data_IF_735265836145
#
_entry.id   IF_735265836145
#
_cell.length_a   1.000
_cell.length_b   1.000
_cell.length_c   1.000
_cell.angle_alpha   90.00
_cell.angle_beta   90.00
_cell.angle_gamma   90.00
#
_symmetry.space_group_name_H-M   'P 1'
#
loop_
_entity.id
_entity.type
_entity.pdbx_description
1 polymer ?
#
# COMPACT_ATOMS: atom_id res chain seq x y z
N UNK A 1 -1.69 -9.86 -3.73
CA UNK A 1 -2.32 -11.39 -3.85
C UNK A 1 -3.56 -12.54 -3.16
N UNK A 2 -2.86 -12.90 -1.87
CA UNK A 2 -3.59 -13.60 -1.14
C UNK A 2 -5.49 -13.34 -1.03
N UNK A 3 -5.52 -12.04 -0.39
CA UNK A 3 -6.87 -11.50 0.03
C UNK A 3 -7.79 -11.95 -0.89
N UNK A 4 -7.41 -10.97 -2.09
CA UNK A 4 -8.51 -10.70 -3.45
C UNK A 4 -8.79 -11.84 -3.94
N UNK A 5 -7.67 -12.84 -3.78
CA UNK A 5 -7.60 -14.22 -4.45
C UNK A 5 -8.84 -15.31 -3.88
N UNK A 6 -8.80 -14.91 -2.29
CA UNK A 6 -9.99 -15.59 -1.48
C UNK A 6 -11.11 -15.53 -1.30
N UNK A 7 -11.48 -14.23 -1.71
CA UNK A 7 -12.56 -13.47 -1.49
C UNK A 7 -12.68 -12.99 -3.05
N UNK A 8 -12.93 -13.86 -3.87
CA UNK A 8 -13.26 -13.76 -5.66
C UNK A 8 -15.18 -12.74 -5.27
N UNK A 9 -14.56 -11.26 -5.80
CA UNK A 9 -15.67 -10.49 -5.73
C UNK A 9 -16.49 -9.43 -4.26
N UNK A 10 -15.48 -9.59 -3.20
CA UNK A 10 -15.76 -8.79 -2.36
C UNK A 10 -15.32 -7.26 -2.83
N UNK A 11 -15.66 -6.50 -1.87
CA UNK A 11 -16.03 -5.30 -2.31
C UNK A 11 -14.42 -4.89 -1.65
N UNK A 12 -13.20 -4.28 -2.58
CA UNK A 12 -12.28 -3.32 -2.25
C UNK A 12 -12.33 -2.48 -0.93
N UNK A 13 -13.29 -1.62 -1.07
CA UNK A 13 -13.36 -0.47 0.47
C UNK A 13 -13.40 -1.23 1.55
N UNK A 14 -14.54 -2.11 1.45
CA UNK A 14 -15.10 -3.18 2.69
C UNK A 14 -13.58 -4.38 3.30
N UNK A 15 -12.89 -4.93 2.37
CA UNK A 15 -10.98 -5.54 2.72
C UNK A 15 -10.53 -4.76 3.40
N UNK A 16 -10.50 -3.37 2.79
CA UNK A 16 -9.48 -2.86 3.23
C UNK A 16 -9.45 -1.59 4.51
N UNK A 17 -10.91 -1.73 4.83
CA UNK A 17 -11.51 -0.98 5.78
C UNK A 17 -11.21 -2.18 6.65
N UNK A 18 -11.18 -3.50 6.80
CA UNK A 18 -11.62 -4.63 8.16
C UNK A 18 -10.17 -4.82 7.93
N UNK A 19 -9.15 -4.84 7.27
CA UNK A 19 -7.84 -5.24 7.19
C UNK A 19 -7.12 -4.22 7.94
N UNK A 20 -7.34 -2.59 8.24
CA UNK A 20 -7.00 -1.96 8.71
C UNK A 20 -7.47 -1.65 9.59
N UNK A 21 -9.05 -1.64 10.04
CA UNK A 21 -9.72 -1.51 10.87
C UNK A 21 -9.43 -2.12 11.95
N UNK A 22 -9.45 -3.14 11.73
CA UNK A 22 -10.04 -4.25 13.03
C UNK A 22 -8.32 -4.31 13.55
N UNK A 23 -6.91 -4.28 13.04
CA UNK A 23 -6.04 -4.29 13.99
C UNK A 23 -5.93 -2.70 14.50
N UNK A 24 -6.46 -1.41 14.17
CA UNK A 24 -6.14 -0.39 14.62
C UNK A 24 -7.21 -0.21 15.80
N UNK A 25 -8.72 -1.16 15.94
CA UNK A 25 -9.31 -1.63 16.95
C UNK A 25 -8.48 -1.83 18.34
N UNK A 26 -7.83 -3.09 17.85
CA UNK A 26 -7.15 -4.27 18.94
C UNK A 26 -5.92 -3.25 19.53
N UNK A 27 -5.00 -2.43 18.48
CA UNK A 27 -4.11 -1.68 18.83
C UNK A 27 -4.56 -0.26 20.06
N UNK A 28 -5.81 -0.03 19.77
CA UNK A 28 -7.11 0.95 20.31
C UNK A 28 -6.75 0.38 21.89
N UNK A 29 -7.45 -0.78 22.17
CA UNK A 29 -7.94 -1.55 22.99
C UNK A 29 -6.81 -1.86 24.02
N UNK A 30 -5.82 -2.14 23.25
CA UNK A 30 -4.30 -2.76 23.91
C UNK A 30 -4.22 -1.72 24.94
N UNK A 31 -3.47 -0.71 24.49
CA UNK A 31 -3.40 0.98 24.51
C UNK A 31 -4.17 1.19 25.56
N UNK A 32 -5.23 1.71 25.88
CA UNK A 32 -5.51 1.53 26.37
C UNK A 32 -5.94 1.10 27.51
N UNK A 33 -6.46 -0.51 27.69
CA UNK A 33 -6.01 -1.53 29.15
C UNK A 33 -5.05 -1.62 29.46
N UNK A 34 -3.49 -1.11 28.89
CA UNK A 34 -2.25 -1.96 29.85
C UNK A 34 -1.59 -0.77 29.44
N UNK A 35 -1.54 0.76 28.58
CA UNK A 35 -0.81 1.91 28.78
C UNK A 35 -1.44 3.10 29.22
N UNK A 36 -2.54 3.16 28.70
CA UNK A 36 -3.24 4.12 29.46
C UNK A 36 -3.67 3.97 30.97
N UNK A 37 -4.49 2.41 30.74
CA UNK A 37 -4.87 2.56 32.25
C UNK A 37 -3.63 2.40 33.41
N UNK A 38 -2.43 2.00 33.04
CA UNK A 38 -1.63 1.95 33.94
C UNK A 38 -1.03 3.22 34.42
N UNK A 39 -0.60 4.17 33.55
CA UNK A 39 -0.49 5.68 33.32
C UNK A 39 -1.56 6.23 35.12
N UNK A 40 -2.93 6.14 34.83
CA UNK A 40 -4.00 6.46 35.24
C UNK A 40 -4.06 6.07 36.65
N UNK A 41 -3.85 4.92 36.70
CA UNK A 41 -3.40 4.18 38.05
C UNK A 41 -2.87 4.90 39.23
N UNK A 42 -1.12 4.94 38.52
CA UNK A 42 -0.10 4.81 38.73
C UNK A 42 -0.09 6.55 39.38
N UNK A 43 -0.47 7.76 38.62
CA UNK A 43 -0.87 9.09 38.75
C UNK A 43 -2.03 9.15 40.06
N UNK A 44 -3.24 8.60 39.79
CA UNK A 44 -3.72 7.99 41.22
C UNK A 44 -3.16 7.95 42.31
N UNK A 45 -2.54 7.54 42.59
CA UNK A 45 -1.77 7.00 43.35
C UNK A 45 -0.80 7.75 43.88
N UNK A 46 -0.21 8.63 42.65
CA UNK A 46 0.79 9.81 42.88
C UNK A 46 -0.11 10.70 43.79
N UNK A 47 -0.97 11.29 43.34
CA UNK A 47 -2.49 12.18 43.86
C UNK A 47 -2.68 11.99 44.96
N UNK A 48 -3.09 10.77 45.34
CA UNK A 48 -3.11 10.40 47.04
C UNK A 48 -2.23 10.52 48.23
N UNK A 49 -0.77 10.16 47.87
CA UNK A 49 0.25 10.15 47.70
C UNK A 49 0.62 11.90 48.62
N UNK A 50 0.21 12.13 47.65
CA UNK A 50 0.48 14.09 47.46
C UNK A 50 -0.06 14.68 48.62
N UNK A 51 -1.36 14.13 48.50
CA UNK A 51 -2.10 14.59 49.39
C UNK A 51 -2.08 14.11 51.19
N UNK A 52 -1.48 13.22 51.00
CA UNK A 52 -1.07 13.03 52.79
C UNK A 52 0.35 13.60 53.01
N UNK A 53 1.03 14.09 51.67
CA UNK A 53 2.35 14.58 52.78
C UNK A 53 2.25 16.14 52.54
N UNK A 54 1.02 16.55 51.55
CA UNK A 54 0.62 18.21 52.22
C UNK A 54 -0.15 18.66 53.44
N UNK A 55 -1.06 16.89 53.50
CA UNK A 55 -2.24 17.27 54.97
C UNK A 55 -0.93 17.26 56.06
N UNK A 56 0.28 16.21 56.02
CA UNK A 56 1.05 15.82 57.35
C UNK A 56 0.05 14.50 57.96
N UNK A 57 -1.18 13.99 57.07
CA UNK A 57 -2.10 12.86 58.04
C UNK A 57 -2.74 12.34 56.69
N UNK A 58 -2.69 10.80 56.89
CA UNK A 58 -3.72 9.93 56.26
C UNK A 58 -5.22 10.52 56.75
N UNK A 59 -5.28 9.94 57.69
CA UNK A 59 -7.08 10.04 58.62
C UNK A 59 -7.67 10.26 57.91
N UNK A 60 -7.98 11.47 57.41
CA UNK A 60 -8.70 12.69 56.61
C UNK A 60 -9.23 11.75 55.12
N UNK A 61 -8.21 11.57 54.50
CA UNK A 61 -8.15 11.10 53.37
C UNK A 61 -8.77 9.29 52.96
N UNK A 62 -8.61 8.36 54.11
CA UNK A 62 -8.71 7.20 54.17
C UNK A 62 -10.12 7.56 55.11
N UNK A 63 -10.64 8.17 55.84
CA UNK A 63 -12.28 8.38 55.88
C UNK A 63 -12.75 8.80 55.17
N UNK A 64 -12.42 9.91 53.98
CA UNK A 64 -13.38 10.12 53.14
C UNK A 64 -13.86 8.77 52.10
N UNK A 65 -12.64 8.04 51.58
CA UNK A 65 -12.46 6.69 51.01
C UNK A 65 -13.34 5.81 51.63
N UNK A 66 -13.89 5.42 52.79
CA UNK A 66 -14.08 4.88 53.64
C UNK A 66 -15.60 4.84 53.27
N UNK A 67 -15.72 6.16 53.43
CA UNK A 67 -17.11 7.30 53.51
C UNK A 67 -17.93 6.67 52.00
N UNK A 68 -17.24 7.26 50.76
CA UNK A 68 -17.40 7.15 49.52
C UNK A 68 -17.88 5.60 49.34
N UNK A 69 -16.83 4.40 49.77
CA UNK A 69 -17.31 3.22 49.36
C UNK A 69 -17.95 2.66 49.76
N UNK A 70 -18.77 2.66 51.21
CA UNK A 70 -20.01 2.55 51.64
C UNK A 70 -21.21 3.08 51.02
N UNK A 71 -21.22 4.50 51.31
CA UNK A 71 -22.06 5.10 50.49
C UNK A 71 -22.52 4.91 48.93
N UNK A 72 -21.25 4.27 48.62
CA UNK A 72 -22.15 4.07 46.77
C UNK A 72 -22.29 2.85 46.45
N UNK A 73 -22.35 1.86 47.69
CA UNK A 73 -22.80 0.30 47.77
C UNK A 73 -22.01 -0.67 47.72
N UNK A 74 -21.25 -0.20 48.89
CA UNK A 74 -19.94 -1.01 49.85
C UNK A 74 -18.74 -1.72 48.64
N UNK A 75 -18.52 -0.33 47.64
CA UNK A 75 -17.96 -0.54 46.64
C UNK A 75 -16.21 -1.00 46.95
N UNK A 76 -16.12 -1.15 48.05
CA UNK A 76 -14.77 -1.29 48.73
C UNK A 76 -13.33 -1.85 48.34
N UNK A 77 -14.11 -2.91 47.49
CA UNK A 77 -13.35 -3.88 47.43
C UNK A 77 -13.41 -4.27 45.10
N UNK A 78 -14.38 -3.28 44.46
CA UNK A 78 -14.56 -2.97 43.20
C UNK A 78 -13.58 -2.80 42.33
N UNK A 79 -13.04 -3.87 41.59
CA UNK A 79 -12.04 -3.71 40.48
C UNK A 79 -12.50 -2.63 39.02
N UNK A 80 -11.67 -1.85 38.92
CA UNK A 80 -11.67 -0.80 37.83
C UNK A 80 -10.40 -1.34 36.74
N UNK A 81 -10.58 -1.48 35.37
CA UNK A 81 -9.65 -1.23 34.77
C UNK A 81 -8.80 0.29 34.55
N UNK A 82 -9.00 1.15 35.08
CA UNK A 82 -8.27 2.48 34.75
C UNK A 82 -8.09 3.03 36.26
N UNK A 83 -9.15 2.73 37.11
CA UNK A 83 -8.51 3.09 39.01
C UNK A 83 -8.32 1.56 39.40
N UNK A 84 -7.66 2.42 40.55
CA UNK A 84 -7.51 1.33 41.66
C UNK A 84 -8.53 1.17 42.55
N UNK A 85 -9.34 0.03 43.18
CA UNK A 85 -9.95 -0.28 44.28
C UNK A 85 -9.71 0.95 45.19
N UNK A 86 -10.94 1.11 46.09
CA UNK A 86 -10.67 1.77 47.04
C UNK A 86 -10.11 1.42 48.62
N UNK A 87 -10.59 0.47 48.16
CA UNK A 87 -9.35 -0.56 49.81
C UNK A 87 -7.71 -0.70 49.29
N UNK A 88 -7.52 -1.02 48.05
CA UNK A 88 -5.97 -0.93 47.30
C UNK A 88 -5.34 0.24 47.65
N UNK A 89 -6.10 1.83 47.34
CA UNK A 89 -5.96 3.17 47.82
C UNK A 89 -5.49 3.27 49.41
N UNK A 90 -6.27 3.22 50.15
CA UNK A 90 -6.29 3.19 51.38
C UNK A 90 -5.13 2.44 51.91
N UNK A 91 -5.19 1.08 51.51
CA UNK A 91 -3.62 0.38 52.10
C UNK A 91 -2.62 0.63 51.23
N UNK A 92 -2.31 1.52 50.19
CA UNK A 92 -1.40 2.06 49.98
C UNK A 92 -0.90 3.53 50.60
N UNK A 93 -2.09 4.36 50.97
CA UNK A 93 -1.69 5.36 51.62
C UNK A 93 -1.68 5.05 53.06
N UNK A 94 -2.23 4.12 53.85
CA UNK A 94 -1.48 3.52 55.08
C UNK A 94 -0.24 3.25 54.98
N UNK A 95 -0.11 2.31 53.91
CA UNK A 95 1.34 1.96 54.20
C UNK A 95 2.45 2.88 54.01
N UNK A 96 1.96 3.57 53.03
CA UNK A 96 3.14 5.08 52.81
C UNK A 96 3.30 6.16 54.07
N UNK A 97 2.55 6.25 54.46
CA UNK A 97 2.45 6.99 55.79
C UNK A 97 3.36 6.40 57.37
N UNK A 98 3.51 4.89 56.88
CA UNK A 98 4.62 3.74 57.98
C UNK A 98 5.46 4.10 57.43
N UNK A 99 6.16 4.43 56.12
CA UNK A 99 7.27 4.02 55.33
C UNK A 99 7.51 5.38 54.21
N UNK A 100 7.58 6.09 54.29
CA UNK A 100 7.63 7.62 53.63
C UNK A 100 8.69 7.49 52.39
N UNK A 101 9.92 6.50 52.87
CA UNK A 101 10.20 6.67 51.14
C UNK A 101 9.75 5.99 50.34
N UNK A 102 8.42 5.60 50.39
CA UNK A 102 7.76 4.72 49.38
C UNK A 102 6.94 5.71 48.62
N UNK A 103 7.07 7.06 48.98
CA UNK A 103 5.97 8.34 48.25
C UNK A 103 7.38 8.14 46.94
N UNK A 104 8.71 8.67 47.76
CA UNK A 104 9.93 9.01 46.79
C UNK A 104 10.20 7.69 45.22
N UNK A 105 9.95 6.55 45.80
CA UNK A 105 10.71 5.69 45.02
C UNK A 105 9.19 5.23 44.41
N UNK A 106 7.64 5.34 44.51
CA UNK A 106 6.82 5.14 43.44
C UNK A 106 7.08 6.66 42.61
N UNK A 107 7.15 7.94 43.05
CA UNK A 107 7.60 9.24 42.30
C UNK A 107 8.76 8.53 40.91
N UNK A 108 9.62 8.43 41.48
CA UNK A 108 10.90 7.78 40.54
C UNK A 108 10.30 7.01 39.37
N UNK A 109 9.53 6.09 39.80
CA UNK A 109 8.84 5.09 38.81
C UNK A 109 7.98 5.19 38.27
N UNK A 110 7.30 6.01 38.28
CA UNK A 110 6.42 6.86 37.48
C UNK A 110 7.17 7.79 36.14
N UNK A 111 7.69 8.90 37.17
CA UNK A 111 8.95 9.68 36.16
C UNK A 111 9.36 8.62 35.21
N UNK A 112 10.37 7.40 35.65
CA UNK A 112 10.85 6.58 34.54
C UNK A 112 10.02 6.15 33.47
N UNK A 113 8.99 5.43 34.07
CA UNK A 113 7.89 5.43 33.02
C UNK A 113 7.53 6.30 32.04
N UNK A 114 7.15 7.47 32.72
CA UNK A 114 6.91 8.37 31.60
C UNK A 114 8.24 9.33 31.05
N UNK A 115 8.99 9.16 31.22
CA UNK A 115 10.45 9.19 30.30
C UNK A 115 10.86 8.00 29.43
N UNK A 116 10.53 6.91 29.64
CA UNK A 116 10.85 5.65 28.47
C UNK A 116 9.50 5.98 27.95
N UNK A 117 7.99 6.49 28.13
CA UNK A 117 7.14 6.21 27.42
C UNK A 117 7.51 7.45 26.17
N UNK A 118 7.64 8.62 26.78
CA UNK A 118 8.38 10.01 25.46
C UNK A 118 9.24 8.91 24.41
N UNK A 119 10.30 8.38 25.24
CA UNK A 119 11.40 8.17 24.70
C UNK A 119 11.24 7.05 23.55
N UNK A 120 10.28 6.45 23.58
CA UNK A 120 9.77 5.70 22.68
C UNK A 120 8.69 6.29 21.59
N UNK A 121 7.96 7.28 21.88
CA UNK A 121 6.95 7.99 21.19
C UNK A 121 7.65 8.21 20.02
N UNK A 122 9.06 9.15 20.65
CA UNK A 122 10.16 9.61 19.62
C UNK A 122 10.52 8.87 18.63
N UNK A 123 11.23 7.94 19.48
CA UNK A 123 11.58 6.94 18.00
C UNK A 123 10.51 6.68 17.45
N UNK A 124 9.36 5.92 17.83
CA UNK A 124 8.22 5.73 16.87
C UNK A 124 8.13 6.85 15.87
N UNK A 125 7.76 7.64 16.29
CA UNK A 125 7.64 8.94 15.61
C UNK A 125 8.79 9.13 14.31
N UNK A 126 10.27 9.24 14.78
CA UNK A 126 11.18 9.07 13.77
C UNK A 126 11.32 8.01 12.71
N UNK A 127 10.99 6.72 13.44
CA UNK A 127 10.85 5.28 12.69
C UNK A 127 9.48 5.72 11.27
N UNK A 128 8.53 6.26 12.12
CA UNK A 128 7.42 5.95 10.94
C UNK A 128 8.00 7.30 10.03
N UNK A 129 8.25 7.81 10.61
CA UNK A 129 9.03 8.74 9.00
C UNK A 129 9.99 8.39 8.37
N UNK A 130 10.83 7.53 8.81
CA UNK A 130 11.66 7.14 7.96
C UNK A 130 10.89 5.90 6.85
N UNK A 131 9.77 5.27 7.20
CA UNK A 131 9.67 4.39 6.42
C UNK A 131 8.04 5.04 5.93
N UNK A 132 7.54 6.45 6.03
CA UNK A 132 6.84 7.20 5.40
C UNK A 132 7.09 7.33 3.81
N UNK A 133 7.54 6.34 3.06
CA UNK A 133 8.16 6.90 1.45
C UNK A 133 6.88 6.79 0.92
N UNK A 134 7.27 7.57 -0.17
CA UNK A 134 6.40 7.84 -1.21
C UNK A 134 6.02 6.24 -1.94
N UNK A 135 6.71 5.55 -1.76
CA UNK A 135 6.88 3.73 -2.07
C UNK A 135 5.79 2.91 -1.67
N UNK A 136 5.89 3.19 -0.70
CA UNK A 136 4.65 2.37 0.11
C UNK A 136 3.07 2.89 0.32
N UNK A 137 2.98 4.37 -0.28
CA UNK A 137 1.51 4.76 -1.20
C UNK A 137 0.86 4.46 -2.50
N UNK A 138 2.65 4.31 -3.47
CA UNK A 138 2.24 3.58 -4.91
C UNK A 138 2.17 2.33 -4.64
N UNK A 139 2.60 1.53 -3.86
CA UNK A 139 2.15 0.27 -3.88
C UNK A 139 1.22 -0.05 -3.38
N UNK A 140 0.61 0.46 -1.89
CA UNK A 140 -1.17 0.47 -1.85
C UNK A 140 -1.95 0.88 -3.09
N UNK A 141 -1.56 2.28 -3.64
CA UNK A 141 -1.95 2.51 -4.53
C UNK A 141 -2.53 1.66 -5.89
N UNK A 142 -1.52 1.06 -6.01
CA UNK A 142 -1.54 0.06 -7.28
C UNK A 142 -2.09 -1.38 -6.73
N UNK A 143 -1.81 -1.67 -6.03
CA UNK A 143 -2.69 -3.38 -5.04
C UNK A 143 -4.57 -2.62 -5.45
N UNK A 144 -4.99 -1.34 -4.46
CA UNK A 144 -6.12 -1.02 -4.69
C UNK A 144 -6.78 -0.86 -6.42
N UNK A 145 -6.28 -0.60 -6.94
CA UNK A 145 -6.05 -0.43 -8.56
C UNK A 145 -6.87 -1.57 -9.20
N UNK A 146 -5.72 -2.83 -8.78
CA UNK A 146 -5.81 -4.12 -9.15
C UNK A 146 -6.94 -5.03 -8.77
N UNK A 147 -7.42 -4.27 -7.43
CA UNK A 147 -8.53 -5.14 -6.89
C UNK A 147 -9.52 -4.66 -7.62
N UNK A 148 -9.77 -3.03 -7.52
CA UNK A 148 -10.90 -2.72 -8.23
C UNK A 148 -11.01 -3.28 -9.78
N UNK A 149 -10.21 -3.03 -10.83
CA UNK A 149 -10.10 -3.83 -11.87
C UNK A 149 -10.53 -5.12 -11.88
N UNK A 150 -10.12 -6.15 -11.38
CA UNK A 150 -10.88 -7.51 -10.77
C UNK A 150 -12.25 -7.55 -10.50
N UNK A 151 -12.86 -6.94 -9.32
CA UNK A 151 -13.91 -6.25 -9.06
C UNK A 151 -15.00 -6.15 -10.42
N UNK A 152 -14.31 -5.14 -11.37
CA UNK A 152 -14.84 -4.63 -12.13
C UNK A 152 -15.12 -5.61 -13.26
N UNK A 153 -13.99 -6.53 -13.50
CA UNK A 153 -14.40 -7.79 -14.54
C UNK A 153 -15.11 -8.52 -13.77
N UNK A 154 -15.46 -8.69 -12.77
CA UNK A 154 -16.30 -10.05 -12.12
C UNK A 154 -17.54 -8.93 -12.48
N UNK A 155 -18.13 -8.07 -12.28
CA UNK A 155 -19.25 -7.27 -12.63
C UNK A 155 -19.61 -6.76 -13.80
N UNK A 156 -18.67 -6.29 -14.91
CA UNK A 156 -18.78 -6.20 -15.72
C UNK A 156 -18.16 -7.29 -16.71
N UNK A 157 -18.33 -8.52 -16.79
CA UNK A 157 -17.16 -9.29 -17.87
C UNK A 157 -17.55 -9.06 -19.13
N UNK A 158 -18.29 -8.31 -20.23
CA UNK A 158 -18.52 -8.22 -21.40
C UNK A 158 -17.09 -7.10 -22.04
N UNK A 159 -17.05 -6.46 -20.96
CA UNK A 159 -16.18 -4.77 -21.41
C UNK A 159 -15.13 -5.40 -21.52
N UNK A 160 -14.45 -4.99 -22.51
CA UNK A 160 -13.06 -5.27 -23.11
C UNK A 160 -11.78 -4.49 -22.20
N UNK A 161 -12.50 -2.87 -21.90
CA UNK A 161 -11.78 -2.03 -20.95
C UNK A 161 -11.17 -2.20 -19.87
N UNK A 162 -11.80 -3.32 -19.19
CA UNK A 162 -11.25 -3.82 -17.64
C UNK A 162 -10.11 -4.65 -18.04
N UNK A 163 -10.25 -5.55 -18.40
CA UNK A 163 -8.85 -6.37 -18.75
C UNK A 163 -7.87 -5.80 -19.64
N UNK A 164 -8.21 -4.53 -20.41
CA UNK A 164 -6.94 -3.80 -21.38
C UNK A 164 -6.50 -2.79 -19.80
N UNK A 165 -7.09 -2.34 -19.10
CA UNK A 165 -6.39 -1.81 -18.01
C UNK A 165 -5.93 -2.12 -17.19
N UNK A 166 -6.31 -3.43 -16.89
CA UNK A 166 -5.37 -4.35 -15.73
C UNK A 166 -4.05 -4.94 -16.81
N UNK A 167 -4.13 -5.04 -17.87
CA UNK A 167 -3.06 -5.74 -18.96
C UNK A 167 -2.06 -4.59 -18.87
N UNK A 168 -2.44 -3.05 -19.03
CA UNK A 168 -1.99 -1.77 -19.04
C UNK A 168 -0.99 -1.97 -17.57
N UNK A 169 -2.17 -2.28 -16.42
CA UNK A 169 -1.22 -1.84 -14.51
C UNK A 169 -0.14 -3.02 -14.17
N UNK A 170 -0.49 -4.05 -15.21
CA UNK A 170 0.06 -5.37 -15.05
C UNK A 170 1.84 -5.43 -15.48
N UNK A 171 1.34 -4.56 -16.91
CA UNK A 171 2.89 -4.03 -17.76
C UNK A 171 3.52 -3.90 -16.75
N UNK A 172 2.90 -2.38 -16.13
CA UNK A 172 3.66 -1.07 -15.65
C UNK A 172 4.72 -1.92 -14.40
N UNK A 173 4.04 -2.85 -13.75
CA UNK A 173 4.10 -3.82 -12.37
C UNK A 173 5.68 -4.63 -12.75
N UNK A 174 5.96 -4.70 -14.23
CA UNK A 174 6.66 -5.79 -15.08
C UNK A 174 6.38 -6.94 -14.58
N UNK A 175 5.09 -7.35 -14.42
CA UNK A 175 4.49 -8.61 -14.51
C UNK A 175 3.98 -9.02 -15.75
N UNK A 176 4.89 -9.49 -16.40
CA UNK A 176 4.80 -9.66 -18.39
C UNK A 176 3.72 -10.70 -18.59
N UNK A 177 3.40 -11.59 -17.91
CA UNK A 177 2.75 -12.77 -17.82
C UNK A 177 1.55 -12.44 -17.63
N UNK A 178 1.32 -12.01 -16.63
CA UNK A 178 0.01 -11.24 -16.21
C UNK A 178 -0.80 -10.68 -17.37
N UNK A 179 -0.20 -9.60 -17.69
CA UNK A 179 -0.44 -8.44 -18.65
C UNK A 179 -0.28 -9.31 -19.58
N UNK A 180 0.36 -10.45 -20.54
CA UNK A 180 -0.48 -10.87 -21.65
C UNK A 180 -1.48 -11.99 -21.54
N UNK A 181 -1.86 -12.10 -20.23
CA UNK A 181 -2.89 -13.01 -20.30
C UNK A 181 -4.41 -12.16 -20.33
N UNK A 182 -4.28 -10.85 -19.67
CA UNK A 182 -4.99 -9.73 -19.64
C UNK A 182 -5.42 -8.95 -21.21
N UNK A 183 -4.14 -9.22 -21.73
CA UNK A 183 -4.38 -8.67 -23.02
C UNK A 183 -5.03 -9.75 -24.04
N UNK A 184 -4.75 -10.92 -23.82
CA UNK A 184 -5.64 -11.96 -24.62
C UNK A 184 -6.73 -11.85 -24.04
N UNK A 185 -7.18 -11.64 -23.09
CA UNK A 185 -8.75 -11.16 -22.18
C UNK A 185 -9.62 -10.26 -23.25
N UNK A 186 -8.64 -9.41 -23.16
CA UNK A 186 -9.08 -8.21 -23.47
C UNK A 186 -9.54 -7.67 -24.82
N UNK A 187 -8.37 -8.64 -25.43
CA UNK A 187 -8.64 -8.86 -27.55
C UNK A 187 -9.70 -9.79 -27.69
N UNK A 188 -10.41 -10.93 -26.86
CA UNK A 188 -11.16 -11.61 -27.01
C UNK A 188 -12.53 -11.28 -27.01
N UNK A 189 -12.80 -10.24 -25.72
CA UNK A 189 -13.90 -9.28 -25.69
C UNK A 189 -13.79 -8.10 -26.97
N UNK A 190 -12.86 -7.73 -27.60
CA UNK A 190 -12.94 -6.51 -28.24
C UNK A 190 -11.24 -6.88 -29.32
N UNK A 191 -12.23 -7.78 -30.44
CA UNK A 191 -11.04 -8.00 -31.56
C UNK A 191 -10.85 -6.45 -32.25
N UNK A 192 -11.37 -5.64 -32.01
CA UNK A 192 -11.23 -4.10 -33.26
C UNK A 192 -10.39 -3.14 -32.47
N UNK A 193 -10.47 -3.13 -31.17
CA UNK A 193 -9.83 -1.99 -30.57
C UNK A 193 -8.11 -1.74 -31.27
N UNK A 194 -7.87 -1.14 -31.47
CA UNK A 194 -6.76 -0.15 -32.34
C UNK A 194 -5.49 -0.77 -31.11
N UNK A 195 -6.00 0.33 -29.85
CA UNK A 195 -5.09 -0.17 -28.73
C UNK A 195 -5.01 -1.23 -27.94
N UNK A 196 -5.65 -2.27 -28.06
CA UNK A 196 -5.20 -3.45 -27.13
C UNK A 196 -4.11 -3.99 -28.19
N UNK A 197 -4.71 -4.26 -29.12
CA UNK A 197 -3.93 -4.91 -30.19
C UNK A 197 -2.51 -4.14 -30.32
N UNK A 198 -2.53 -2.58 -29.84
CA UNK A 198 -1.34 -2.30 -30.54
C UNK A 198 -0.41 -2.35 -29.72
N UNK A 199 -0.59 -2.42 -27.92
CA UNK A 199 -0.08 -2.97 -26.64
C UNK A 199 -0.02 -4.31 -26.26
N UNK A 200 -0.59 -4.83 -26.96
CA UNK A 200 -0.11 -6.59 -27.07
C UNK A 200 0.68 -6.86 -27.83
N UNK A 201 0.67 -6.20 -28.79
CA UNK A 201 1.55 -6.45 -30.12
C UNK A 201 2.74 -6.02 -29.82
N UNK A 202 3.25 -5.32 -29.19
CA UNK A 202 3.84 -4.16 -28.68
C UNK A 202 5.11 -5.09 -27.57
N UNK A 203 4.02 -5.92 -26.44
CA UNK A 203 4.86 -6.28 -25.42
C UNK A 203 5.33 -7.82 -25.93
N UNK A 204 4.40 -8.65 -27.25
CA UNK A 204 4.80 -9.94 -27.63
C UNK A 204 6.45 -9.58 -28.36
N UNK A 205 6.95 -8.51 -28.70
CA UNK A 205 7.81 -8.18 -29.12
C UNK A 205 9.13 -7.85 -28.45
N UNK A 206 8.34 -7.08 -27.76
CA UNK A 206 9.89 -6.10 -26.39
C UNK A 206 9.75 -6.83 -24.92
N UNK A 207 8.93 -7.97 -24.63
CA UNK A 207 8.95 -9.03 -23.58
C UNK A 207 10.47 -9.30 -23.03
N UNK A 208 10.97 -9.01 -22.23
CA UNK A 208 12.05 -9.61 -21.20
C UNK A 208 12.09 -11.17 -21.51
N UNK A 209 10.90 -11.97 -21.49
CA UNK A 209 10.75 -13.02 -21.12
C UNK A 209 10.58 -13.18 -22.61
N UNK A 210 11.55 -14.19 -23.00
CA UNK A 210 11.60 -14.72 -24.62
C UNK A 210 10.40 -15.73 -24.39
N UNK A 211 9.85 -16.54 -23.45
CA UNK A 211 8.25 -17.36 -23.99
C UNK A 211 7.83 -16.50 -24.29
N UNK A 212 7.42 -15.10 -24.06
CA UNK A 212 6.38 -14.19 -24.19
C UNK A 212 6.44 -13.67 -25.85
N UNK A 213 7.47 -13.84 -26.17
CA UNK A 213 7.73 -13.00 -27.42
C UNK A 213 7.42 -14.13 -28.69
N UNK A 214 6.41 -13.16 -29.68
CA UNK A 214 5.71 -14.15 -30.48
C UNK A 214 5.17 -12.94 -31.65
N UNK A 215 6.77 -12.59 -32.44
CA UNK A 215 6.56 -11.86 -33.18
C UNK A 215 5.47 -12.08 -34.77
N UNK A 216 5.36 -13.54 -35.07
CA UNK A 216 4.64 -13.80 -35.86
C UNK A 216 3.04 -13.08 -35.03
N UNK A 217 2.55 -13.55 -33.93
CA UNK A 217 1.21 -13.15 -33.68
C UNK A 217 0.90 -11.82 -33.20
N UNK A 218 2.14 -11.17 -32.80
CA UNK A 218 2.18 -8.93 -33.34
C UNK A 218 2.15 -8.82 -34.82
N UNK A 219 2.65 -9.68 -35.44
CA UNK A 219 1.81 -8.96 -36.95
C UNK A 219 0.34 -9.54 -37.18
N UNK A 220 -0.18 -10.28 -36.90
CA UNK A 220 -1.72 -10.46 -37.54
C UNK A 220 -1.96 -9.83 -36.61
N UNK A 221 -1.63 -8.99 -35.45
CA UNK A 221 -2.62 -7.81 -34.52
C UNK A 221 -2.32 -6.56 -35.11
N UNK A 222 -1.20 -6.16 -35.43
CA UNK A 222 -0.78 -4.62 -36.18
C UNK A 222 -1.22 -4.33 -37.93
N UNK A 223 -1.29 -5.83 -38.55
CA UNK A 223 -1.89 -5.88 -40.39
C UNK A 223 -3.28 -6.14 -40.24
N UNK A 224 -3.63 -6.31 -39.01
CA UNK A 224 -5.34 -6.55 -38.96
C UNK A 224 -5.87 -5.12 -38.69
N UNK A 225 -5.17 -3.77 -38.30
CA UNK A 225 -5.53 -2.89 -38.03
C UNK A 225 -5.16 -1.65 -39.14
N UNK A 226 -6.69 -1.08 -39.54
CA UNK A 226 -6.97 -0.73 -41.06
C UNK A 226 -6.13 0.63 -40.83
N UNK A 227 -5.82 1.14 -42.07
CA UNK A 227 -4.60 2.20 -42.72
C UNK A 227 -5.08 3.07 -41.84
N UNK A 228 -6.39 3.06 -42.13
CA UNK A 228 -7.12 4.76 -41.77
C UNK A 228 -7.10 4.90 -40.09
N UNK A 229 -6.81 3.83 -39.70
CA UNK A 229 -6.84 4.15 -38.27
C UNK A 229 -5.59 4.40 -37.39
N UNK A 230 -4.30 3.87 -38.52
CA UNK A 230 -3.03 3.84 -37.98
C UNK A 230 -2.50 5.86 -37.79
N UNK A 231 -1.68 5.73 -36.84
CA UNK A 231 -1.11 6.86 -36.16
C UNK A 231 0.56 6.55 -35.92
N UNK A 232 0.75 7.60 -35.62
CA UNK A 232 2.45 7.56 -34.94
C UNK A 232 2.89 6.18 -34.13
N UNK A 233 2.31 6.19 -32.84
CA UNK A 233 2.29 5.12 -31.72
C UNK A 233 1.96 3.87 -32.50
N UNK A 234 1.08 3.48 -33.17
CA UNK A 234 0.99 2.08 -34.50
C UNK A 234 1.78 2.24 -35.07
N UNK A 235 2.15 2.66 -35.78
CA UNK A 235 3.10 2.42 -37.19
C UNK A 235 4.65 2.48 -36.00
N UNK A 236 4.90 3.25 -34.98
CA UNK A 236 6.15 2.42 -34.33
C UNK A 236 6.17 0.86 -34.08
N UNK A 237 4.88 0.61 -33.39
CA UNK A 237 5.25 -0.69 -33.20
C UNK A 237 4.51 -1.45 -34.06
N UNK A 238 4.33 -1.18 -35.13
CA UNK A 238 4.27 -2.10 -36.99
C UNK A 238 5.77 -1.94 -37.24
N UNK A 239 6.53 -1.24 -37.17
CA UNK A 239 7.85 -0.87 -37.37
C UNK A 239 8.80 -1.67 -36.52
N UNK A 240 8.58 -2.15 -35.28
CA UNK A 240 9.36 -2.78 -34.02
C UNK A 240 8.81 -4.48 -34.88
N UNK A 241 7.61 -4.57 -35.10
CA UNK A 241 7.47 -6.02 -35.70
C UNK A 241 7.68 -6.30 -36.80
N UNK A 242 7.90 -5.96 -37.99
CA UNK A 242 8.88 -5.83 -38.98
C UNK A 242 10.02 -5.66 -38.94
N UNK A 243 10.56 -5.15 -37.45
CA UNK A 243 12.18 -5.53 -37.76
C UNK A 243 12.63 -6.79 -36.89
N UNK A 244 11.62 -7.29 -35.99
CA UNK A 244 11.50 -8.62 -35.67
C UNK A 244 11.38 -9.71 -36.77
N UNK A 245 11.11 -9.66 -37.49
CA UNK A 245 10.75 -10.32 -39.25
C UNK A 245 12.01 -10.16 -39.93
N UNK A 246 13.09 -9.31 -39.41
CA UNK A 246 13.83 -8.96 -40.25
C UNK A 246 14.06 -7.98 -40.76
N UNK A 247 12.65 -7.99 -41.51
CA UNK A 247 12.02 -6.82 -42.46
C UNK A 247 12.74 -5.16 -42.17
N UNK A 248 14.15 -4.90 -42.30
CA UNK A 248 14.78 -3.64 -42.01
C UNK A 248 14.19 -2.46 -42.80
N UNK A 249 13.81 -2.90 -44.03
CA UNK A 249 13.53 -1.80 -44.81
C UNK A 249 12.42 -1.09 -44.85
N UNK A 250 11.24 -2.53 -44.49
CA UNK A 250 9.79 -2.08 -44.14
C UNK A 250 9.77 -1.08 -43.10
N UNK A 251 10.56 -1.79 -41.74
CA UNK A 251 10.52 -1.03 -40.25
C UNK A 251 10.74 0.52 -40.69
N UNK A 252 12.75 0.64 -41.61
CA UNK A 252 12.52 1.88 -41.78
C UNK A 252 11.33 2.99 -42.28
N UNK A 253 11.48 2.33 -43.35
CA UNK A 253 10.12 2.96 -44.15
C UNK A 253 8.59 3.73 -43.27
N UNK A 254 7.99 2.38 -42.38
CA UNK A 254 7.37 2.83 -41.67
C UNK A 254 7.57 3.83 -40.55
N UNK A 255 8.55 4.12 -39.57
CA UNK A 255 8.79 4.17 -39.01
C UNK A 255 9.60 5.74 -39.47
N UNK A 256 9.52 6.34 -40.81
CA UNK A 256 9.67 7.22 -40.85
C UNK A 256 8.73 8.42 -41.31
N UNK A 257 7.08 7.10 -41.72
CA UNK A 257 5.61 7.14 -41.84
C UNK A 257 5.30 7.55 -40.42
N UNK A 258 5.74 7.27 -39.72
CA UNK A 258 5.14 7.76 -38.09
C UNK A 258 5.54 8.72 -37.68
N UNK A 259 7.04 9.45 -37.59
CA UNK A 259 7.68 10.63 -37.86
C UNK A 259 6.76 11.87 -38.53
N UNK A 260 6.31 11.38 -39.48
CA UNK A 260 5.41 12.36 -40.40
C UNK A 260 3.98 12.50 -40.20
N UNK A 261 3.79 11.62 -39.33
CA UNK A 261 1.93 11.35 -38.93
C UNK A 261 2.00 12.25 -37.14
N UNK A 262 3.61 12.51 -36.63
CA UNK A 262 3.60 12.57 -35.36
C UNK A 262 4.96 13.61 -35.10
N UNK A 263 4.60 14.43 -35.37
CA UNK A 263 6.03 15.60 -35.65
C UNK A 263 6.61 15.79 -34.18
N UNK A 264 5.47 15.65 -33.47
CA UNK A 264 6.45 16.03 -32.23
C UNK A 264 7.20 14.85 -31.11
N UNK A 265 6.87 13.78 -31.79
CA UNK A 265 8.16 12.68 -31.30
C UNK A 265 8.79 12.49 -32.69
N UNK A 266 9.20 13.35 -33.21
CA UNK A 266 9.89 12.85 -34.83
C UNK A 266 10.94 12.35 -34.46
N UNK A 267 11.56 13.36 -33.34
CA UNK A 267 12.67 13.05 -32.82
C UNK A 267 12.97 11.51 -32.17
N UNK A 268 12.34 11.00 -31.65
CA UNK A 268 11.89 9.54 -31.07
C UNK A 268 12.15 8.89 -32.41
N UNK A 269 11.00 8.89 -33.56
CA UNK A 269 11.02 7.81 -34.23
C UNK A 269 12.40 7.72 -35.32
N UNK A 270 13.34 8.72 -35.02
CA UNK A 270 14.43 9.23 -35.91
C UNK A 270 15.51 7.87 -35.09
N UNK A 271 15.20 8.35 -33.82
CA UNK A 271 16.13 7.19 -33.04
C UNK A 271 15.87 5.99 -33.31
N UNK A 272 14.78 5.16 -33.39
CA UNK A 272 14.42 3.99 -33.77
C UNK A 272 15.16 3.29 -35.21
N UNK A 273 14.75 4.39 -36.20
CA UNK A 273 14.94 4.34 -37.48
C UNK A 273 16.95 3.74 -37.16
N UNK A 274 17.62 4.34 -36.64
CA UNK A 274 18.98 4.57 -36.33
C UNK A 274 19.32 2.85 -35.33
N UNK A 275 18.40 2.53 -34.83
CA UNK A 275 18.03 1.61 -33.49
C UNK A 275 17.97 0.24 -34.47
N UNK A 276 16.70 0.53 -35.37
CA UNK A 276 16.93 -0.96 -36.39
C UNK A 276 17.80 -1.11 -37.35
N UNK A 277 18.54 -0.04 -37.93
CA UNK A 277 19.57 -0.38 -38.96
C UNK A 277 21.06 -1.24 -38.26
N UNK A 278 21.52 -0.44 -36.87
CA UNK A 278 22.47 -0.96 -36.35
C UNK A 278 22.94 -1.88 -35.60
N UNK A 279 21.17 -3.00 -35.24
CA UNK A 279 21.07 -4.09 -34.56
C UNK A 279 20.19 -4.98 -35.12
N UNK A 280 20.68 -6.06 -35.16
CA UNK A 280 19.49 -7.49 -34.97
C UNK A 280 18.15 -7.46 -34.03
N UNK A 281 17.28 -7.92 -34.50
CA UNK A 281 16.46 -8.14 -33.13
C UNK A 281 17.10 -9.12 -32.10
N UNK A 282 17.61 -9.96 -32.91
CA UNK A 282 17.98 -11.36 -32.04
C UNK A 282 19.40 -10.52 -30.58
N UNK A 283 20.11 -9.09 -31.33
CA UNK A 283 20.60 -9.16 -29.95
C UNK A 283 20.43 -7.85 -29.62
N UNK A 284 19.20 -7.61 -29.53
CA UNK A 284 18.10 -6.45 -28.59
C UNK A 284 19.12 -5.84 -27.53
N UNK A 285 19.38 -4.74 -27.47
CA UNK A 285 19.98 -4.79 -25.95
C UNK A 285 19.12 -4.19 -25.06
N UNK A 286 19.49 -4.40 -23.80
CA UNK A 286 18.12 -4.13 -22.56
C UNK A 286 17.60 -2.96 -22.83
N UNK A 287 18.68 -2.05 -23.44
CA UNK A 287 18.60 -0.24 -23.12
C UNK A 287 18.25 0.14 -24.57
N UNK A 288 17.36 -0.69 -25.77
CA UNK A 288 16.78 -0.47 -26.98
C UNK A 288 16.07 0.64 -26.66
N UNK A 289 16.12 1.68 -27.72
CA UNK A 289 15.31 3.20 -27.42
C UNK A 289 13.51 2.66 -27.50
N UNK A 290 13.45 2.86 -26.31
CA UNK A 290 11.75 2.20 -25.90
C UNK A 290 11.37 1.45 -24.87
N UNK A 291 12.81 0.83 -24.79
CA UNK A 291 12.62 -0.24 -23.76
C UNK A 291 12.88 0.18 -22.50
N UNK A 292 13.44 1.58 -21.52
CA UNK A 292 13.44 2.72 -20.97
C UNK A 292 12.40 3.51 -20.83
N UNK A 293 11.12 3.06 -19.86
CA UNK A 293 10.56 3.74 -18.92
C UNK A 293 9.80 5.21 -19.45
N UNK A 294 8.61 4.68 -19.79
CA UNK A 294 7.50 6.14 -19.55
C UNK A 294 7.28 6.11 -18.04
#
# INVERSE_FOLDING_TARGET
MAVFQILPGADPDIVFSVLTGIPLLLAMILYFRFVFGYFMRNFERQADLYAVTATGSHEPLVAAFEKIARMSGNIRDAKNWHHFGIGERITCIEQAYKEPEMISRHDRKVRMSLLFYLVFLAVACIWGHSFATEELEVQYNQRYTEAVLLQKIHQEPRQARWPYALADLMLHQGNEKEANLAYEKAHALDATNPGIRNNWAWLLVTSRDSQLRDPQKALELMLGIPEAQRNGPLLDTLATVYWAHGLVDEAVKVERQAAFLDPERAAWYRLRVRGFVRHSYEEMPEHFPGNEEK
#
